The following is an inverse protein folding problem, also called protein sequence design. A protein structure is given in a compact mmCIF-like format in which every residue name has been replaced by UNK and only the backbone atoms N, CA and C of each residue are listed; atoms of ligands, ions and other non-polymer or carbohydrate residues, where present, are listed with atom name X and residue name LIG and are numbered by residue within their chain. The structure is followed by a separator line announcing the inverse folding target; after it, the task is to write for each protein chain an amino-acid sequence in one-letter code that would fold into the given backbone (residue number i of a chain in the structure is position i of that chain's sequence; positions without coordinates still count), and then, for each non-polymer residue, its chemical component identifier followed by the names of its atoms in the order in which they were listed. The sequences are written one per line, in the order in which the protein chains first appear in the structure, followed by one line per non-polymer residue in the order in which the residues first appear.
data_IF_300579873493
#
_entry.id   IF_300579873493
#
_cell.length_a   1.000
_cell.length_b   1.000
_cell.length_c   1.000
_cell.angle_alpha   90.00
_cell.angle_beta   90.00
_cell.angle_gamma   90.00
#
_symmetry.space_group_name_H-M   'P 1'
#
loop_
_entity.id
_entity.type
_entity.pdbx_description
1 polymer ?
#
# COMPACT_ATOMS: atom_id res chain seq x y z
N UNK A 1 3.15 40.65 -5.66
CA UNK A 1 1.99 40.35 -5.80
C UNK A 1 1.87 39.53 -7.07
N UNK A 2 1.93 38.40 -7.14
CA UNK A 2 1.74 37.04 -7.58
C UNK A 2 0.26 36.58 -7.96
N UNK A 3 -0.86 37.47 -7.80
CA UNK A 3 -2.28 37.25 -7.72
C UNK A 3 -3.05 38.68 -8.11
N UNK A 4 -3.16 38.39 -9.57
CA UNK A 4 -3.19 39.86 -10.33
C UNK A 4 -2.92 40.15 -11.49
N UNK A 5 -2.10 39.68 -12.21
CA UNK A 5 -2.00 40.00 -13.22
C UNK A 5 -2.58 39.26 -14.16
N UNK A 6 -2.61 39.89 -15.97
CA UNK A 6 -3.55 39.43 -16.86
C UNK A 6 -2.45 38.01 -17.42
N UNK A 7 -2.91 36.94 -17.11
CA UNK A 7 -3.33 35.67 -17.68
C UNK A 7 -2.11 34.79 -16.67
N UNK A 8 -2.13 33.34 -17.36
CA UNK A 8 -1.40 32.23 -16.44
C UNK A 8 -0.11 32.11 -17.05
N UNK A 9 1.02 31.85 -16.22
CA UNK A 9 2.68 32.02 -16.85
C UNK A 9 2.63 30.36 -17.29
N UNK A 10 1.96 29.44 -16.77
CA UNK A 10 1.69 27.93 -16.40
C UNK A 10 1.17 27.55 -18.14
N UNK A 11 0.22 28.67 -19.13
CA UNK A 11 -0.15 29.08 -19.77
C UNK A 11 0.46 29.77 -21.43
N UNK A 12 1.53 30.41 -20.66
CA UNK A 12 1.92 31.50 -21.51
C UNK A 12 1.84 32.69 -21.64
N UNK A 13 0.69 32.62 -20.77
CA UNK A 13 -0.65 33.60 -20.81
C UNK A 13 0.40 35.33 -20.16
N UNK A 14 1.53 35.99 -20.54
CA UNK A 14 1.62 36.65 -19.98
C UNK A 14 1.65 37.96 -20.70
N UNK A 15 0.77 39.46 -20.59
CA UNK A 15 1.67 40.34 -21.34
C UNK A 15 2.91 41.11 -21.54
N UNK A 16 3.71 40.14 -20.75
CA UNK A 16 5.34 40.62 -20.96
C UNK A 16 5.73 39.44 -21.68
N UNK A 17 6.01 39.57 -22.98
CA UNK A 17 7.16 38.53 -24.16
C UNK A 17 8.40 38.66 -23.84
N UNK A 18 9.17 38.29 -22.34
CA UNK A 18 10.30 38.45 -21.45
C UNK A 18 10.56 37.05 -21.87
N UNK A 19 11.95 36.55 -22.46
CA UNK A 19 12.31 35.12 -22.82
C UNK A 19 12.32 34.17 -21.54
N UNK A 20 12.46 34.89 -20.67
CA UNK A 20 12.32 33.82 -19.34
C UNK A 20 11.06 33.28 -19.06
N UNK A 21 9.63 33.89 -19.19
CA UNK A 21 8.27 33.88 -19.37
C UNK A 21 8.22 32.66 -20.00
N UNK A 22 9.13 32.65 -21.77
CA UNK A 22 8.83 31.39 -22.50
C UNK A 22 9.45 30.13 -21.76
N UNK A 23 10.54 30.43 -21.32
CA UNK A 23 11.71 29.49 -20.28
C UNK A 23 10.92 28.71 -19.74
N UNK A 24 9.73 29.35 -18.84
CA UNK A 24 9.17 28.75 -17.74
C UNK A 24 8.07 28.08 -17.82
N UNK A 25 7.04 28.62 -19.44
CA UNK A 25 6.34 28.19 -20.08
C UNK A 25 6.49 26.79 -20.46
N UNK A 26 7.56 26.41 -20.56
CA UNK A 26 8.17 24.87 -21.62
C UNK A 26 8.71 24.19 -20.44
N UNK A 27 9.32 24.89 -19.25
CA UNK A 27 10.48 23.85 -18.32
C UNK A 27 9.43 23.29 -17.15
N UNK A 28 8.22 24.12 -17.01
CA UNK A 28 7.06 23.93 -15.83
C UNK A 28 6.95 22.37 -16.49
N UNK A 29 6.13 22.47 -17.67
CA UNK A 29 5.17 21.06 -18.10
C UNK A 29 5.96 20.24 -18.56
N UNK A 30 7.63 20.63 -19.25
CA UNK A 30 8.46 19.18 -19.27
C UNK A 30 9.30 18.68 -18.05
N UNK A 31 9.73 19.37 -17.14
CA UNK A 31 9.36 18.54 -15.57
C UNK A 31 8.95 18.01 -14.73
N UNK A 32 7.25 18.64 -15.02
CA UNK A 32 6.38 17.98 -14.65
C UNK A 32 6.29 16.14 -15.47
N UNK A 33 6.50 16.34 -16.73
CA UNK A 33 6.49 15.20 -17.93
C UNK A 33 7.18 14.48 -17.33
N UNK A 34 8.62 14.54 -16.80
CA UNK A 34 9.46 14.08 -16.43
C UNK A 34 9.83 13.30 -14.82
N UNK A 35 9.19 14.11 -14.24
CA UNK A 35 9.06 13.72 -12.81
C UNK A 35 7.25 12.92 -12.55
N UNK A 36 6.39 13.03 -13.40
CA UNK A 36 5.46 12.22 -13.33
C UNK A 36 4.96 10.48 -12.65
N UNK A 37 6.11 9.78 -13.16
CA UNK A 37 6.16 8.23 -12.82
C UNK A 37 6.03 9.00 -11.19
N UNK A 38 7.05 9.88 -10.78
CA UNK A 38 7.87 9.29 -9.40
C UNK A 38 6.69 10.01 -8.69
N UNK A 39 6.20 11.28 -8.81
CA UNK A 39 5.01 11.92 -7.80
C UNK A 39 3.56 11.13 -8.31
N UNK A 40 3.16 10.41 -9.00
CA UNK A 40 2.05 9.89 -9.20
C UNK A 40 2.45 8.39 -8.22
N UNK A 41 3.48 7.83 -8.09
CA UNK A 41 3.77 7.11 -7.10
C UNK A 41 3.74 6.97 -5.70
N UNK A 42 4.08 8.16 -5.28
CA UNK A 42 4.52 8.91 -4.21
C UNK A 42 3.14 9.32 -3.53
N UNK A 43 2.04 9.84 -4.30
CA UNK A 43 0.58 10.10 -4.27
C UNK A 43 -0.31 8.65 -4.27
N UNK A 44 -0.10 7.57 -5.22
CA UNK A 44 -0.68 6.12 -4.83
C UNK A 44 -0.30 5.59 -3.46
N UNK A 45 1.32 5.95 -2.93
CA UNK A 45 1.22 5.42 -1.71
C UNK A 45 0.69 6.51 -0.50
N UNK A 46 0.69 7.71 -0.88
CA UNK A 46 0.09 8.37 0.45
C UNK A 46 -1.73 8.18 0.02
N UNK A 47 -2.24 7.99 -0.89
CA UNK A 47 -3.73 7.85 -0.46
C UNK A 47 -4.23 6.64 -0.74
N UNK A 48 -3.65 4.82 -1.97
CA UNK A 48 -3.94 3.69 -2.15
C UNK A 48 -3.12 2.65 -1.10
N UNK A 49 -1.92 3.01 -0.74
CA UNK A 49 -1.27 2.34 0.46
C UNK A 49 -2.26 2.05 1.48
N UNK A 50 -2.64 0.65 2.11
CA UNK A 50 -3.54 -0.10 2.83
C UNK A 50 -4.98 0.35 3.13
N UNK A 51 -5.67 0.74 1.72
CA UNK A 51 -6.65 0.77 1.49
C UNK A 51 -7.29 -0.80 1.52
N UNK A 52 -6.77 -1.95 0.92
CA UNK A 52 -7.48 -2.81 1.48
C UNK A 52 -8.02 -3.58 3.29
N UNK A 53 -7.48 -2.71 3.70
CA UNK A 53 -8.06 -2.67 5.35
C UNK A 53 -9.36 -1.57 5.74
N UNK A 54 -9.26 -0.85 4.58
CA UNK A 54 -10.33 0.46 5.16
C UNK A 54 -11.83 0.23 4.43
N UNK A 55 -12.62 0.25 5.47
CA UNK A 55 -14.03 0.39 4.68
C UNK A 55 -14.08 1.25 3.63
N UNK A 56 -15.63 0.82 3.26
CA UNK A 56 -16.04 1.66 2.10
C UNK A 56 -15.87 3.27 2.15
N UNK A 57 -16.37 3.52 3.45
CA UNK A 57 -16.59 5.13 3.54
C UNK A 57 -15.24 5.50 4.08
N UNK A 58 -14.29 4.75 4.73
CA UNK A 58 -12.57 4.90 4.86
C UNK A 58 -12.20 5.74 3.50
N UNK A 59 -12.42 5.21 2.41
CA UNK A 59 -11.89 5.13 0.95
C UNK A 59 -12.46 6.19 0.30
N UNK A 60 -13.60 6.09 0.77
CA UNK A 60 -14.27 7.25 0.07
C UNK A 60 -14.18 8.85 0.52
N UNK A 61 -13.80 8.90 1.86
CA UNK A 61 -13.00 10.24 2.59
C UNK A 61 -11.91 10.20 2.12
N UNK A 62 -11.11 9.29 2.24
CA UNK A 62 -9.45 9.53 1.26
C UNK A 62 -9.64 10.16 0.11
N UNK A 63 -10.33 9.90 -0.74
CA UNK A 63 -10.69 10.59 -1.86
C UNK A 63 -11.20 11.86 -2.07
N UNK A 64 -11.97 11.96 -1.23
CA UNK A 64 -12.57 13.81 -1.23
C UNK A 64 -11.94 14.21 -0.64
N UNK A 65 -10.88 13.72 0.49
CA UNK A 65 -9.66 14.69 0.82
C UNK A 65 -8.46 14.74 -0.17
N UNK A 66 -8.42 13.87 -1.46
CA UNK A 66 -7.62 14.10 -2.40
C UNK A 66 -7.62 14.62 -3.36
N UNK A 67 -8.57 14.82 -3.90
CA UNK A 67 -9.50 15.73 -4.73
C UNK A 67 -9.37 17.31 -4.31
N UNK A 68 -10.30 17.65 -2.53
CA UNK A 68 -10.15 18.79 -2.04
C UNK A 68 -8.78 19.23 -1.84
N UNK A 69 -7.56 18.47 -1.32
CA UNK A 69 -6.37 18.75 -1.06
C UNK A 69 -5.57 19.69 -2.93
N UNK A 70 -6.25 19.07 -4.17
CA UNK A 70 -5.46 19.45 -5.01
C UNK A 70 -6.33 20.59 -5.04
N UNK A 71 -7.22 20.97 -4.78
CA UNK A 71 -8.25 22.36 -5.04
C UNK A 71 -7.39 23.26 -4.11
N UNK A 72 -6.70 22.69 -2.42
CA UNK A 72 -6.76 23.97 -1.53
C UNK A 72 -5.28 24.30 -2.07
N UNK A 73 -4.51 23.39 -2.07
CA UNK A 73 -2.97 23.79 -2.11
C UNK A 73 -2.31 23.77 -3.62
N UNK A 74 -2.95 23.09 -4.69
CA UNK A 74 -2.39 23.14 -5.87
C UNK A 74 -3.11 24.09 -6.91
N UNK A 75 -4.87 24.67 -5.90
CA UNK A 75 -4.69 25.59 -7.16
C UNK A 75 -6.01 25.41 -8.04
N UNK A 76 -6.59 24.16 -8.10
CA UNK A 76 -7.22 23.03 -8.88
C UNK A 76 -8.43 23.70 -8.96
N UNK A 77 -9.22 24.24 -9.98
CA UNK A 77 -10.60 24.87 -9.71
C UNK A 77 -11.38 23.47 -9.19
N UNK A 78 -12.39 24.27 -8.16
CA UNK A 78 -13.89 22.97 -7.40
C UNK A 78 -14.24 21.93 -8.35
N UNK A 79 -14.23 22.06 -9.33
CA UNK A 79 -15.23 21.00 -10.41
C UNK A 79 -14.06 20.38 -10.52
N UNK A 80 -12.78 20.96 -10.83
CA UNK A 80 -11.51 19.51 -11.39
C UNK A 80 -11.30 18.98 -9.44
N UNK A 81 -11.27 19.66 -9.01
CA UNK A 81 -10.80 19.21 -7.83
C UNK A 81 -12.32 18.06 -7.12
N UNK A 82 -13.55 17.70 -7.99
CA UNK A 82 -14.61 16.65 -7.45
C UNK A 82 -14.20 16.19 -8.64
N UNK A 83 -13.67 16.28 -9.73
CA UNK A 83 -13.28 15.19 -10.64
C UNK A 83 -12.24 14.12 -10.52
N UNK A 84 -11.72 14.61 -9.57
CA UNK A 84 -9.93 14.48 -9.08
C UNK A 84 -10.59 13.32 -7.98
N UNK A 85 -11.38 13.54 -7.48
CA UNK A 85 -12.29 12.04 -6.09
C UNK A 85 -13.47 10.91 -7.40
N UNK A 86 -13.62 11.48 -8.46
CA UNK A 86 -13.62 9.91 -9.35
C UNK A 86 -12.87 9.44 -9.71
N UNK A 87 -11.62 10.31 -10.24
CA UNK A 87 -10.39 9.76 -10.79
C UNK A 87 -9.38 9.24 -9.97
N UNK A 88 -9.56 9.07 -8.22
CA UNK A 88 -9.17 8.91 -7.47
C UNK A 88 -9.96 7.51 -6.80
N UNK A 89 -11.33 7.47 -6.99
CA UNK A 89 -12.00 6.36 -7.11
C UNK A 89 -11.39 5.04 -7.76
N UNK A 90 -11.32 5.88 -9.02
CA UNK A 90 -10.91 4.70 -10.41
C UNK A 90 -9.20 4.33 -9.76
N UNK A 91 -8.77 4.76 -9.32
CA UNK A 91 -7.40 4.82 -9.14
C UNK A 91 -7.58 3.40 -7.69
N UNK A 92 -8.06 3.77 -6.67
CA UNK A 92 -8.51 2.78 -5.82
C UNK A 92 -8.74 1.52 -6.43
N UNK A 93 -9.73 1.71 -7.43
CA UNK A 93 -10.13 0.59 -7.83
C UNK A 93 -9.40 -0.45 -8.38
N UNK A 94 -8.03 0.25 -9.70
CA UNK A 94 -7.08 -0.45 -10.02
C UNK A 94 -6.13 -1.35 -8.98
N UNK A 95 -5.68 -0.38 -7.88
CA UNK A 95 -5.39 -0.63 -6.73
C UNK A 95 -5.81 -2.00 -6.15
N UNK A 96 -6.93 -1.87 -5.38
CA UNK A 96 -7.71 -3.40 -4.85
C UNK A 96 -7.66 -4.47 -6.26
N UNK A 97 -8.01 -4.17 -7.56
CA UNK A 97 -8.10 -4.99 -8.14
C UNK A 97 -7.31 -5.66 -8.36
N UNK A 98 -5.51 -5.44 -8.41
CA UNK A 98 -4.58 -5.57 -8.64
C UNK A 98 -3.84 -6.18 -7.46
N UNK A 99 -4.36 -5.56 -6.50
CA UNK A 99 -3.90 -6.38 -4.64
C UNK A 99 -4.38 -7.73 -4.86
N UNK A 100 -5.62 -7.73 -4.60
CA UNK A 100 -6.72 -9.70 -4.63
C UNK A 100 -5.98 -10.12 -5.87
N UNK A 101 -5.88 -9.63 -7.41
CA UNK A 101 -5.19 -10.77 -7.81
C UNK A 101 -3.95 -11.09 -7.73
N UNK A 102 -3.09 -10.34 -7.14
CA UNK A 102 -1.53 -10.79 -6.92
C UNK A 102 -1.85 -11.52 -5.46
N UNK A 103 -2.87 -11.71 -4.45
CA UNK A 103 -3.16 -12.38 -3.29
C UNK A 103 -3.43 -13.32 -3.98
N UNK A 104 -4.54 -13.81 -4.80
CA UNK A 104 -5.30 -14.99 -5.09
C UNK A 104 -4.16 -15.78 -6.08
N UNK A 105 -2.95 -15.18 -6.66
CA UNK A 105 -1.75 -16.42 -6.91
C UNK A 105 -0.47 -16.27 -6.46
N UNK A 106 -0.42 -15.41 -5.37
CA UNK A 106 0.64 -15.73 -4.38
C UNK A 106 0.20 -16.79 -3.10
N UNK A 107 1.07 -17.70 -3.08
CA UNK A 107 1.07 -18.83 -2.18
C UNK A 107 2.01 -18.07 -0.78
N UNK A 108 0.42 -17.49 0.12
CA UNK A 108 1.34 -16.89 1.47
C UNK A 108 1.73 -17.75 2.35
N UNK A 109 2.99 -17.62 3.29
CA UNK A 109 3.43 -18.48 4.59
C UNK A 109 2.12 -18.98 4.85
N UNK A 110 1.57 -19.88 5.39
CA UNK A 110 0.71 -20.45 6.56
C UNK A 110 1.67 -20.24 7.87
N UNK A 111 0.07 -20.38 8.80
CA UNK A 111 0.40 -19.51 10.68
C UNK A 111 -0.23 -20.48 11.34
N UNK A 112 -0.61 -21.66 10.32
CA UNK A 112 -1.76 -21.91 11.30
C UNK A 112 -1.75 -23.31 11.77
N UNK A 113 -0.52 -24.14 11.67
CA UNK A 113 -0.02 -25.65 12.00
C UNK A 113 -0.19 -25.78 13.28
N UNK A 114 -0.82 -26.54 14.05
CA UNK A 114 -0.66 -26.57 15.40
C UNK A 114 0.80 -27.07 16.00
N UNK A 115 0.99 -26.84 17.75
CA UNK A 115 2.03 -27.80 17.64
C UNK A 115 2.23 -29.34 18.11
N UNK A 116 3.04 -29.65 17.26
CA UNK A 116 3.14 -31.30 18.33
C UNK A 116 3.44 -31.86 19.57
N UNK A 117 2.47 -32.27 19.86
CA UNK A 117 2.24 -33.06 21.03
C UNK A 117 2.24 -34.24 21.40
N UNK A 118 2.94 -34.49 22.41
CA UNK A 118 3.21 -35.79 22.82
C UNK A 118 2.06 -36.32 24.08
N UNK A 119 1.51 -37.52 23.62
CA UNK A 119 0.74 -37.97 24.54
C UNK A 119 1.31 -38.32 25.82
N UNK A 120 0.27 -37.75 27.29
CA UNK A 120 0.76 -38.57 28.22
C UNK A 120 0.76 -39.63 28.46
N UNK A 121 1.79 -40.23 29.39
CA UNK A 121 1.36 -42.06 29.58
C UNK A 121 0.44 -42.45 30.73
N UNK A 122 0.05 -42.97 30.02
CA UNK A 122 -1.19 -44.07 30.99
C UNK A 122 -0.69 -43.71 32.25
N UNK A 123 -1.85 -43.70 33.07
CA UNK A 123 -1.78 -43.90 34.37
C UNK A 123 -1.61 -45.11 35.49
N UNK A 124 -0.49 -45.53 36.11
CA UNK A 124 -0.03 -46.99 36.21
C UNK A 124 -1.85 -47.92 36.95
N UNK A 125 -1.55 -49.01 36.14
CA UNK A 125 -3.05 -49.75 36.49
C UNK A 125 -2.83 -50.71 37.65
N UNK A 126 -3.66 -51.11 38.49
CA UNK A 126 -3.57 -52.46 39.63
C UNK A 126 -3.64 -52.03 41.04
N UNK A 127 -2.86 -52.53 41.84
CA UNK A 127 -2.75 -52.37 43.25
C UNK A 127 -1.47 -50.79 43.17
N UNK A 128 -1.62 -50.29 44.70
CA UNK A 128 -0.61 -49.38 44.01
C UNK A 128 0.84 -49.62 44.62
N UNK A 129 1.39 -49.60 43.88
CA UNK A 129 3.32 -49.98 43.69
C UNK A 129 3.70 -48.10 43.44
N UNK A 130 5.13 -48.15 44.38
CA UNK A 130 5.87 -47.22 44.15
C UNK A 130 6.61 -46.53 43.46
N UNK A 131 7.39 -47.88 42.60
CA UNK A 131 8.10 -47.88 41.75
C UNK A 131 7.49 -47.79 40.76
N UNK A 132 6.00 -48.29 40.22
CA UNK A 132 5.75 -47.64 38.80
C UNK A 132 4.98 -46.60 39.22
N UNK A 133 4.61 -45.83 40.37
CA UNK A 133 4.45 -43.84 40.35
C UNK A 133 5.67 -43.32 40.09
N UNK A 134 6.07 -43.60 40.57
CA UNK A 134 7.50 -43.14 40.32
C UNK A 134 7.98 -43.16 38.68
N UNK A 135 8.34 -44.07 38.63
CA UNK A 135 8.60 -44.18 36.67
C UNK A 135 7.42 -43.21 35.89
N UNK A 136 6.03 -43.72 36.33
CA UNK A 136 5.31 -42.54 35.76
C UNK A 136 5.18 -41.40 35.76
N UNK A 137 5.87 -40.65 36.92
CA UNK A 137 6.30 -39.17 37.63
C UNK A 137 7.22 -38.39 36.09
N UNK A 138 8.49 -39.34 36.77
CA UNK A 138 9.25 -39.27 35.58
C UNK A 138 9.55 -39.24 34.24
N UNK A 139 8.35 -40.00 33.50
CA UNK A 139 8.12 -39.50 32.63
C UNK A 139 6.83 -38.96 31.96
N UNK A 140 6.11 -38.54 33.24
CA UNK A 140 5.26 -37.21 32.50
C UNK A 140 5.98 -36.06 32.82
N UNK A 141 6.87 -35.96 33.49
CA UNK A 141 8.04 -35.05 34.20
C UNK A 141 8.52 -34.23 32.77
N UNK A 142 9.61 -35.69 32.17
CA UNK A 142 10.16 -35.46 30.81
C UNK A 142 8.72 -35.20 30.04
N UNK A 143 7.61 -35.57 29.06
CA UNK A 143 7.05 -35.40 28.43
C UNK A 143 6.71 -33.78 28.82
N UNK A 144 6.37 -33.30 29.85
CA UNK A 144 6.08 -31.93 30.00
C UNK A 144 7.07 -31.29 29.29
N UNK A 145 8.16 -31.33 29.71
CA UNK A 145 9.28 -30.36 28.97
C UNK A 145 9.18 -30.79 27.63
N UNK A 146 8.75 -31.18 27.27
CA UNK A 146 9.71 -31.94 25.68
C UNK A 146 8.32 -31.06 25.16
N UNK A 147 7.11 -31.28 25.77
CA UNK A 147 5.79 -30.48 25.22
C UNK A 147 5.82 -28.84 25.16
N UNK A 148 6.45 -28.95 25.91
CA UNK A 148 6.75 -26.71 26.66
C UNK A 148 7.95 -26.25 25.78
N UNK A 149 9.04 -27.49 25.16
CA UNK A 149 10.40 -27.32 24.47
C UNK A 149 9.59 -26.70 22.66
N UNK A 150 8.97 -27.88 22.14
CA UNK A 150 8.02 -27.88 21.10
C UNK A 150 6.91 -26.86 21.22
N UNK A 151 6.33 -26.11 22.07
CA UNK A 151 5.48 -25.06 22.45
C UNK A 151 6.23 -23.87 22.20
N UNK A 152 7.41 -23.68 22.59
CA UNK A 152 8.29 -22.40 22.44
C UNK A 152 8.83 -22.38 20.99
N UNK A 153 8.85 -23.47 20.70
CA UNK A 153 9.88 -23.64 19.17
C UNK A 153 8.95 -22.83 18.34
N UNK A 154 7.48 -23.60 18.39
CA UNK A 154 6.35 -23.43 17.83
C UNK A 154 6.33 -21.64 17.84
N UNK A 155 5.71 -21.24 18.80
CA UNK A 155 5.81 -19.92 19.12
C UNK A 155 6.73 -18.71 18.29
N UNK A 156 8.12 -19.41 18.28
CA UNK A 156 9.22 -18.37 17.15
C UNK A 156 9.06 -18.57 16.23
N UNK A 157 8.80 -19.93 15.57
CA UNK A 157 8.91 -20.30 14.50
C UNK A 157 7.00 -19.60 13.60
N UNK A 158 6.35 -19.62 14.79
CA UNK A 158 4.89 -19.17 14.08
C UNK A 158 5.21 -17.33 13.80
N UNK A 159 6.03 -16.89 15.10
CA UNK A 159 6.34 -15.69 15.00
C UNK A 159 7.26 -14.94 13.67
N UNK A 160 8.24 -15.81 13.22
CA UNK A 160 8.53 -15.51 11.93
C UNK A 160 7.79 -15.78 10.61
N UNK A 161 7.05 -16.39 10.83
CA UNK A 161 6.33 -16.95 9.64
C UNK A 161 4.89 -15.64 9.15
N UNK A 162 4.85 -15.34 10.97
CA UNK A 162 3.51 -14.32 10.78
C UNK A 162 4.25 -12.72 10.05
N UNK A 163 5.39 -12.59 10.43
CA UNK A 163 6.41 -11.41 9.81
C UNK A 163 6.60 -11.63 8.37
N UNK A 164 7.06 -12.58 8.36
CA UNK A 164 7.83 -13.24 6.79
C UNK A 164 5.84 -12.79 5.73
N UNK A 165 5.18 -13.65 6.28
CA UNK A 165 3.36 -13.15 5.60
C UNK A 165 3.17 -12.35 5.76
N UNK A 166 3.60 -10.81 6.30
CA UNK A 166 3.21 -9.56 6.75
C UNK A 166 3.95 -8.74 5.81
N UNK A 167 5.14 -8.85 5.52
CA UNK A 167 6.39 -8.36 4.56
C UNK A 167 5.69 -9.09 3.26
N UNK A 168 5.16 -9.96 2.98
CA UNK A 168 4.74 -10.48 1.68
C UNK A 168 3.65 -9.49 1.64
N UNK A 169 2.63 -9.48 2.41
CA UNK A 169 1.81 -8.97 1.66
C UNK A 169 1.93 -7.14 1.70
N UNK A 170 2.98 -6.81 2.37
CA UNK A 170 3.66 -5.58 2.38
C UNK A 170 3.97 -5.13 0.58
N UNK A 171 4.59 -5.86 0.22
CA UNK A 171 5.66 -5.84 -0.86
C UNK A 171 4.31 -6.14 -1.98
N UNK A 172 3.50 -7.02 -1.76
CA UNK A 172 2.35 -6.87 -2.59
C UNK A 172 1.37 -5.47 -2.64
N UNK A 173 1.04 -5.01 -1.61
CA UNK A 173 0.29 -3.43 -1.51
C UNK A 173 1.60 -2.71 -2.49
N UNK A 174 3.25 -2.63 -2.09
CA UNK A 174 3.75 -1.80 -2.76
C UNK A 174 3.69 -2.00 -4.26
N UNK A 175 3.59 -3.22 -4.73
CA UNK A 175 3.29 -3.85 -6.47
C UNK A 175 1.91 -3.26 -6.75
N UNK A 176 1.01 -3.04 -6.29
CA UNK A 176 -0.12 -2.61 -6.58
C UNK A 176 -0.66 -1.39 -6.52
N UNK A 177 0.00 -0.19 -5.48
CA UNK A 177 0.63 1.09 -5.55
C UNK A 177 1.22 0.95 -6.82
N UNK A 178 2.66 0.98 -7.29
CA UNK A 178 2.99 0.95 -8.40
C UNK A 178 2.21 0.52 -9.77
N UNK A 179 1.08 -0.35 -9.78
CA UNK A 179 0.44 -0.56 -10.98
C UNK A 179 -0.51 1.11 -10.93
N UNK A 180 -1.07 1.26 -10.01
CA UNK A 180 -2.13 2.59 -9.94
C UNK A 180 -1.41 3.47 -10.36
N UNK A 181 0.08 3.67 -9.87
CA UNK A 181 0.65 5.09 -10.38
C UNK A 181 1.19 4.79 -11.64
N UNK A 182 1.43 3.95 -12.16
CA UNK A 182 1.60 3.71 -13.68
C UNK A 182 0.10 3.79 -14.86
N UNK A 183 -0.83 3.71 -13.97
CA UNK A 183 -1.98 3.89 -14.65
C UNK A 183 -2.38 5.99 -14.51
N UNK A 184 -2.27 6.16 -13.43
CA UNK A 184 -2.20 7.26 -12.95
C UNK A 184 -1.25 8.53 -14.26
N UNK A 185 0.31 7.77 -14.02
CA UNK A 185 1.10 9.02 -14.42
C UNK A 185 0.56 8.54 -16.47
N UNK A 186 0.43 7.81 -16.57
CA UNK A 186 -0.57 7.47 -17.75
C UNK A 186 -1.48 8.50 -18.25
N UNK A 187 -2.90 8.74 -17.08
CA UNK A 187 -3.57 10.00 -17.40
C UNK A 187 -2.80 11.28 -17.39
N UNK A 188 -1.90 11.09 -17.03
CA UNK A 188 -1.38 12.70 -16.24
C UNK A 188 -0.70 13.24 -17.78
N UNK A 189 0.05 12.40 -18.25
CA UNK A 189 0.80 12.52 -19.14
C UNK A 189 0.06 12.55 -20.56
N UNK A 190 -0.85 12.10 -20.92
CA UNK A 190 -1.63 12.70 -21.78
C UNK A 190 -2.46 14.10 -21.46
N UNK A 191 -2.33 14.44 -20.29
CA UNK A 191 -3.19 16.07 -20.35
C UNK A 191 -1.56 16.90 -20.50
N UNK A 192 -0.50 16.61 -19.83
CA UNK A 192 0.57 17.40 -19.76
C UNK A 192 1.12 17.25 -21.02
N UNK A 193 1.08 16.33 -22.01
CA UNK A 193 1.65 15.83 -23.57
C UNK A 193 0.82 16.86 -24.34
N UNK A 194 -0.88 17.05 -24.11
CA UNK A 194 -1.61 17.84 -24.37
C UNK A 194 -0.96 18.98 -24.51
N UNK A 195 -0.73 19.67 -23.60
CA UNK A 195 0.09 21.13 -23.29
C UNK A 195 0.55 21.25 -23.78
N UNK A 196 2.07 20.00 -23.82
CA UNK A 196 3.49 20.69 -24.92
C UNK A 196 3.25 20.67 -26.28
N UNK A 197 2.05 19.73 -26.56
CA UNK A 197 1.66 20.08 -28.09
C UNK A 197 1.29 21.17 -28.47
N UNK A 198 0.16 21.89 -27.52
CA UNK A 198 -0.30 23.12 -28.22
C UNK A 198 0.73 24.35 -27.70
N UNK A 199 1.73 24.11 -26.90
CA UNK A 199 2.55 24.89 -26.46
C UNK A 199 3.44 24.97 -27.77
N UNK A 200 4.24 23.73 -28.65
CA UNK A 200 4.77 23.55 -29.92
C UNK A 200 4.19 24.27 -31.00
N UNK A 201 2.78 24.59 -30.97
CA UNK A 201 1.96 24.70 -32.22
C UNK A 201 1.88 26.65 -32.12
N UNK A 202 2.41 27.08 -30.75
CA UNK A 202 2.17 28.86 -30.40
C UNK A 202 3.57 29.15 -31.31
#
# INVERSE_FOLDING_TARGET
MLLGGSGNVSLGQTGRSEAIWQAIAWAVPLGLFALMPHLAFQEELAFRYGTDMDSRWAVLRRQTIFGLAHSVFAGVPIAAGIALIGSGMLYAFVYSSTLRRSLARTELVSVRDAPVRLDYPPTPGGPYDPAAWDAHRAEFDRIVLVNRQHLDEWIEESRERAAQREKQIEDLRYGACAVAAAFHSCSNWLIVGALLFWLALR
#
